data_IF_839328908099
#
_entry.id   IF_839328908099
#
_cell.length_a   1.000
_cell.length_b   1.000
_cell.length_c   1.000
_cell.angle_alpha   90.00
_cell.angle_beta   90.00
_cell.angle_gamma   90.00
#
_symmetry.space_group_name_H-M   'P 1'
#
loop_
_entity.id
_entity.type
_entity.pdbx_description
1 polymer ?
#
# COMPACT_ATOMS: atom_id res chain seq x y z
N UNK A 1 -10.31 3.52 -21.17
CA UNK A 1 -10.60 4.39 -20.73
C UNK A 1 -10.36 4.07 -19.38
N UNK A 2 -9.98 4.56 -18.40
CA UNK A 2 -9.78 3.75 -16.74
C UNK A 2 -10.71 4.32 -16.01
N UNK A 3 -11.45 3.92 -15.19
CA UNK A 3 -12.81 4.29 -14.47
C UNK A 3 -11.87 4.77 -13.33
N UNK A 4 -12.83 5.69 -12.18
CA UNK A 4 -12.70 5.67 -11.06
C UNK A 4 -11.83 4.41 -10.06
N UNK A 5 -11.76 3.77 -10.92
CA UNK A 5 -11.47 2.11 -9.83
C UNK A 5 -10.29 1.82 -10.30
N UNK A 6 -9.40 2.50 -11.10
CA UNK A 6 -8.45 2.40 -11.29
C UNK A 6 -7.51 2.73 -10.85
N UNK A 7 -7.06 3.09 -9.52
CA UNK A 7 -6.17 4.42 -9.00
C UNK A 7 -5.24 3.50 -8.62
N UNK A 8 -5.28 2.17 -8.53
CA UNK A 8 -3.68 1.26 -8.15
C UNK A 8 -3.02 0.96 -9.38
N UNK A 9 -3.45 0.95 -10.64
CA UNK A 9 -3.46 -0.25 -11.43
C UNK A 9 -1.42 0.72 -11.59
N UNK A 10 -0.98 -0.31 -12.21
CA UNK A 10 0.61 -0.28 -12.21
C UNK A 10 0.96 0.60 -13.97
N UNK A 11 0.27 0.58 -14.52
CA UNK A 11 0.50 1.14 -15.91
C UNK A 11 0.17 2.80 -15.97
N UNK A 12 -0.15 2.93 -14.91
CA UNK A 12 -0.78 4.66 -14.74
C UNK A 12 1.00 5.55 -14.02
N UNK A 13 1.15 6.37 -15.21
CA UNK A 13 2.52 7.22 -14.79
C UNK A 13 2.47 7.80 -13.86
N UNK A 14 3.43 8.97 -12.97
CA UNK A 14 3.94 9.27 -11.71
C UNK A 14 3.01 10.10 -11.58
N UNK A 15 2.52 11.10 -12.96
CA UNK A 15 1.21 12.00 -12.68
C UNK A 15 0.18 11.87 -12.80
N UNK A 16 -0.73 10.85 -13.74
CA UNK A 16 -1.79 10.01 -13.41
C UNK A 16 -1.82 9.46 -11.69
N UNK A 17 -0.90 8.97 -11.54
CA UNK A 17 -1.10 8.54 -9.92
C UNK A 17 -0.97 9.66 -9.03
N UNK A 18 -0.35 10.95 -9.03
CA UNK A 18 -0.27 12.37 -8.33
C UNK A 18 -1.58 12.46 -8.22
N UNK A 19 -2.35 12.52 -9.62
CA UNK A 19 -3.88 13.40 -9.53
C UNK A 19 -4.53 11.89 -9.30
N UNK A 20 -4.65 11.35 -9.34
CA UNK A 20 -5.35 10.10 -8.56
C UNK A 20 -5.56 10.54 -6.95
N UNK A 21 -3.91 10.24 -6.20
CA UNK A 21 -4.07 9.81 -5.10
C UNK A 21 -3.21 10.60 -4.52
N UNK A 22 -3.03 11.72 -4.60
CA UNK A 22 -2.21 12.85 -4.41
C UNK A 22 -2.97 13.94 -3.25
N UNK A 23 -4.12 14.21 -3.49
CA UNK A 23 -5.16 14.61 -2.87
C UNK A 23 -4.93 13.90 -1.32
N UNK A 24 -5.17 12.41 -1.05
CA UNK A 24 -4.95 12.12 0.45
C UNK A 24 -3.48 12.43 1.38
N UNK A 25 -2.73 12.96 0.57
CA UNK A 25 -1.68 13.39 1.32
C UNK A 25 -2.03 14.76 2.37
N UNK A 26 -2.83 15.69 2.15
CA UNK A 26 -3.17 16.77 2.63
C UNK A 26 -4.33 16.11 4.24
N UNK A 27 -4.84 14.92 4.23
CA UNK A 27 -5.79 14.99 5.06
C UNK A 27 -5.26 14.00 6.40
N UNK A 28 -4.76 13.25 5.84
CA UNK A 28 -4.23 11.86 6.91
C UNK A 28 -3.21 11.32 6.57
N UNK A 29 -2.32 10.87 7.48
CA UNK A 29 -1.24 9.72 7.74
C UNK A 29 -1.98 8.44 6.77
N UNK A 30 -1.31 7.91 6.11
CA UNK A 30 -1.58 6.41 5.09
C UNK A 30 -0.60 5.65 5.54
N UNK A 31 -1.29 4.42 5.89
CA UNK A 31 -0.69 3.36 5.79
C UNK A 31 -1.18 2.51 4.40
N UNK A 32 -0.53 2.26 3.44
CA UNK A 32 -0.17 0.82 2.62
C UNK A 32 0.59 -0.07 2.99
N UNK A 33 -0.84 -1.36 3.12
CA UNK A 33 -0.34 -2.83 3.21
C UNK A 33 -0.46 -3.84 1.73
N UNK A 34 0.79 -4.64 1.43
CA UNK A 34 0.45 -5.18 0.64
C UNK A 34 1.05 -6.44 0.87
N UNK A 35 0.32 -7.45 0.51
CA UNK A 35 0.64 -8.97 0.24
C UNK A 35 1.73 -9.49 -0.52
N UNK A 36 2.76 -9.67 -0.16
CA UNK A 36 3.85 -10.34 -0.84
C UNK A 36 3.54 -11.71 -1.79
N UNK A 37 2.02 -12.34 -1.54
CA UNK A 37 1.55 -13.47 -2.22
C UNK A 37 0.44 -13.43 -2.56
N UNK A 38 -0.10 -12.00 -2.66
CA UNK A 38 -1.56 -11.55 -3.30
C UNK A 38 -1.29 -12.34 -4.76
N UNK A 39 -2.51 -12.96 -5.04
CA UNK A 39 -3.26 -13.60 -6.13
C UNK A 39 -3.57 -13.01 -7.07
N UNK A 40 -4.39 -11.90 -6.65
CA UNK A 40 -4.64 -10.93 -8.01
C UNK A 40 -3.43 -10.23 -8.33
N UNK A 41 -2.59 -10.07 -7.91
CA UNK A 41 -1.41 -9.18 -8.36
C UNK A 41 -0.11 -10.27 -9.14
N UNK A 42 0.36 -9.84 -10.13
CA UNK A 42 1.03 -10.01 -10.87
C UNK A 42 2.81 -9.91 -10.46
N UNK A 43 3.58 -10.61 -9.31
CA UNK A 43 4.38 -10.33 -9.08
C UNK A 43 5.62 -10.48 -9.66
N UNK A 44 5.40 -11.14 -11.24
CA UNK A 44 6.48 -11.37 -11.92
C UNK A 44 6.59 -10.27 -12.77
N UNK A 45 5.91 -9.42 -12.71
CA UNK A 45 6.72 -7.82 -13.65
C UNK A 45 7.44 -7.50 -12.58
N UNK A 46 8.13 -6.59 -12.51
CA UNK A 46 9.35 -5.59 -11.89
C UNK A 46 8.18 -5.03 -11.28
N UNK A 47 8.47 -4.35 -10.03
CA UNK A 47 7.51 -3.94 -9.48
C UNK A 47 7.81 -2.56 -8.11
N UNK A 48 8.09 -1.53 -9.08
CA UNK A 48 8.07 -0.19 -7.77
C UNK A 48 7.05 0.12 -7.98
N UNK A 49 5.45 -0.05 -8.15
CA UNK A 49 4.47 0.46 -8.31
C UNK A 49 3.89 0.56 -6.83
N UNK A 50 4.26 -0.33 -5.30
CA UNK A 50 3.74 0.24 -4.60
C UNK A 50 4.40 1.17 -3.88
N UNK A 51 5.95 1.21 -4.33
CA UNK A 51 6.68 2.27 -3.75
C UNK A 51 6.40 3.62 -4.45
N UNK A 52 6.23 3.70 -5.73
CA UNK A 52 5.64 4.84 -6.73
C UNK A 52 4.02 4.97 -6.25
N UNK A 53 3.43 4.44 -5.33
CA UNK A 53 2.12 4.88 -4.81
C UNK A 53 2.16 5.52 -3.56
N UNK A 54 3.18 4.94 -2.58
CA UNK A 54 3.33 5.27 -1.65
C UNK A 54 4.47 6.54 -1.60
N UNK A 55 4.95 6.95 -2.77
CA UNK A 55 5.75 8.37 -3.03
C UNK A 55 4.51 9.16 -3.11
N UNK A 56 3.67 8.74 -3.91
CA UNK A 56 2.45 9.84 -4.17
C UNK A 56 1.26 10.36 -3.18
N UNK A 57 1.23 9.53 -2.21
CA UNK A 57 0.76 9.28 -1.19
C UNK A 57 1.23 10.20 0.19
N UNK A 58 2.69 10.20 0.17
CA UNK A 58 3.33 10.36 1.06
C UNK A 58 3.09 9.34 2.03
N UNK A 59 3.07 7.97 2.11
CA UNK A 59 2.53 7.00 2.96
C UNK A 59 3.76 6.38 3.35
N UNK A 60 4.11 5.67 4.81
CA UNK A 60 4.51 4.47 4.86
C UNK A 60 4.06 3.13 4.02
N UNK A 61 4.60 2.00 3.63
CA UNK A 61 4.81 1.00 2.84
C UNK A 61 5.46 0.08 3.80
N UNK A 62 4.15 -1.00 4.16
CA UNK A 62 4.63 -2.20 4.53
C UNK A 62 4.38 -3.64 3.73
N UNK A 63 5.33 -4.12 3.58
CA UNK A 63 4.98 -5.27 2.48
C UNK A 63 5.36 -6.96 3.47
N UNK A 64 4.47 -7.65 3.49
CA UNK A 64 4.17 -9.01 4.76
C UNK A 64 4.09 -9.69 3.81
N UNK A 65 4.06 -11.06 4.26
CA UNK A 65 4.28 -12.09 3.38
C UNK A 65 2.71 -13.17 3.60
N UNK A 66 2.00 -12.47 2.47
CA UNK A 66 0.94 -13.08 2.79
C UNK A 66 0.16 -13.01 1.41
N UNK A 67 -1.51 -13.80 1.27
CA UNK A 67 -2.23 -13.64 0.01
C UNK A 67 -3.26 -12.38 0.24
N UNK A 68 -3.76 -11.93 -0.78
CA UNK A 68 -5.16 -10.99 -0.71
C UNK A 68 -5.61 -10.87 0.77
N UNK A 69 -6.36 -11.48 1.20
CA UNK A 69 -7.28 -11.21 1.97
C UNK A 69 -6.55 -11.74 3.41
N UNK A 70 -5.31 -12.69 3.77
CA UNK A 70 -4.55 -12.66 4.51
C UNK A 70 -5.15 -14.02 5.36
N UNK A 71 -5.81 -14.61 4.69
CA UNK A 71 -6.14 -15.82 4.89
C UNK A 71 -5.09 -17.26 5.16
N UNK A 72 -3.90 -17.20 4.12
CA UNK A 72 -2.81 -17.39 4.13
C UNK A 72 -1.75 -16.35 4.62
N UNK A 73 -1.24 -16.76 5.57
CA UNK A 73 0.43 -15.70 6.03
C UNK A 73 1.25 -16.75 6.42
N UNK A 74 2.63 -16.21 6.25
CA UNK A 74 3.73 -16.43 6.95
C UNK A 74 3.63 -16.58 8.23
N UNK A 75 4.23 -17.44 9.16
CA UNK A 75 4.30 -17.30 10.97
C UNK A 75 4.67 -16.19 10.64
N UNK A 76 3.93 -15.33 11.35
CA UNK A 76 4.68 -14.27 12.02
C UNK A 76 4.35 -13.30 11.64
N UNK A 77 3.52 -13.14 10.23
CA UNK A 77 3.45 -11.52 9.15
C UNK A 77 2.39 -11.15 9.84
N UNK A 78 1.28 -11.48 9.97
CA UNK A 78 0.31 -11.26 10.95
C UNK A 78 0.08 -10.58 12.08
N UNK A 79 0.98 -11.22 12.94
CA UNK A 79 1.73 -10.16 14.45
C UNK A 79 2.28 -8.83 13.77
N UNK A 80 3.10 -9.05 13.37
CA UNK A 80 4.17 -8.05 13.05
C UNK A 80 3.22 -6.87 11.80
N UNK A 81 2.16 -7.32 10.82
CA UNK A 81 0.87 -6.53 10.15
C UNK A 81 0.39 -5.43 11.82
N UNK A 82 0.17 -6.19 12.95
CA UNK A 82 -1.01 -5.85 13.92
C UNK A 82 0.10 -4.96 14.73
N UNK A 83 1.37 -4.97 14.69
CA UNK A 83 2.42 -4.45 15.61
C UNK A 83 2.33 -3.01 14.80
N UNK A 84 2.65 -3.02 13.72
CA UNK A 84 2.76 -2.08 12.51
C UNK A 84 1.82 -1.26 12.51
N UNK A 85 0.30 -1.39 12.47
CA UNK A 85 -0.74 -0.85 12.57
C UNK A 85 -0.92 -0.02 13.84
N UNK A 86 -0.73 -1.07 15.16
CA UNK A 86 -0.77 0.09 16.60
C UNK A 86 0.64 0.80 16.08
N UNK A 87 1.43 0.89 15.93
CA UNK A 87 2.55 1.65 15.88
C UNK A 87 2.01 2.60 14.97
N UNK A 88 1.50 2.46 14.00
CA UNK A 88 1.19 3.85 13.13
C UNK A 88 -0.29 4.84 13.44
N UNK A 89 -0.87 3.84 14.60
CA UNK A 89 -2.28 4.38 15.19
C UNK A 89 -1.59 5.49 16.31
N UNK A 90 -0.58 4.38 17.64
CA UNK A 90 -0.31 5.15 18.61
C UNK A 90 1.23 6.09 18.47
N UNK A 91 2.02 5.87 17.55
CA UNK A 91 2.95 6.46 17.62
C UNK A 91 2.59 8.10 16.65
N UNK A 92 1.59 8.16 16.35
CA UNK A 92 0.74 9.01 15.55
C UNK A 92 0.33 10.50 16.21
N UNK A 93 0.22 10.00 17.55
CA UNK A 93 -0.44 11.30 18.52
C UNK A 93 0.53 12.57 18.74
N UNK A 94 2.12 13.13 17.58
CA UNK A 94 2.81 13.86 18.05
C UNK A 94 3.13 14.32 16.62
N UNK A 95 2.66 15.57 16.18
CA UNK A 95 2.99 16.16 15.07
C UNK A 95 4.22 16.58 14.76
#
# INVERSE_FOLDING_TARGET
MSGPDDMFSRDLSDTELQEAVGHMTEVARVLIVQGLNDEYVDHSLPNNNNSRLAHAMNARLLEIGGNHALDECAPGELERLLDAIVEFVTNGAAR
#
